data_IF_928496480799
#
_entry.id   IF_928496480799
#
_cell.length_a   1.000
_cell.length_b   1.000
_cell.length_c   1.000
_cell.angle_alpha   90.00
_cell.angle_beta   90.00
_cell.angle_gamma   90.00
#
_symmetry.space_group_name_H-M   'P 1'
#
loop_
_entity.id
_entity.type
_entity.pdbx_description
1 polymer ?
#
# COMPACT_ATOMS: atom_id res chain seq x y z
N UNK A 1 -11.35 34.90 11.96
CA UNK A 1 -9.80 34.62 10.56
C UNK A 1 -9.20 33.58 11.63
N UNK A 2 -8.78 33.25 12.40
CA UNK A 2 -7.78 32.42 13.09
C UNK A 2 -8.00 30.71 13.17
N UNK A 3 -9.37 30.63 12.87
CA UNK A 3 -9.81 29.34 12.74
C UNK A 3 -9.74 28.60 11.20
N UNK A 4 -10.04 29.54 10.35
CA UNK A 4 -9.85 29.13 8.86
C UNK A 4 -8.70 28.75 8.68
N UNK A 5 -7.36 29.86 8.54
CA UNK A 5 -6.06 29.50 8.44
C UNK A 5 -5.49 28.70 9.09
N UNK A 6 -6.33 28.11 10.14
CA UNK A 6 -5.61 27.19 10.79
C UNK A 6 -6.06 25.31 10.22
N UNK A 7 -7.19 25.63 9.42
CA UNK A 7 -7.90 24.98 9.32
C UNK A 7 -7.71 24.67 7.18
N UNK A 8 -6.63 25.26 7.03
CA UNK A 8 -6.22 25.46 5.61
C UNK A 8 -5.30 24.98 5.74
N UNK A 9 -4.24 25.22 6.54
CA UNK A 9 -3.26 24.91 6.80
C UNK A 9 -2.83 23.15 7.03
N UNK A 10 -3.79 22.85 8.29
CA UNK A 10 -4.08 21.49 8.30
C UNK A 10 -4.49 20.82 7.03
N UNK A 11 -5.31 21.21 6.25
CA UNK A 11 -5.87 20.43 4.52
C UNK A 11 -4.97 20.46 3.67
N UNK A 12 -4.13 21.86 3.83
CA UNK A 12 -2.71 21.30 2.71
C UNK A 12 -1.57 20.18 3.33
N UNK A 13 -1.40 20.40 4.82
CA UNK A 13 -0.33 19.43 5.11
C UNK A 13 -0.95 18.27 4.88
N UNK A 14 -2.24 17.92 5.33
CA UNK A 14 -2.56 16.42 4.95
C UNK A 14 -2.61 16.32 3.22
N UNK A 15 -2.93 17.46 2.61
CA UNK A 15 -2.73 16.91 0.90
C UNK A 15 -1.29 16.83 0.32
N UNK A 16 -0.53 17.06 0.96
CA UNK A 16 1.30 17.04 0.90
C UNK A 16 1.55 16.01 1.08
N UNK A 17 1.04 15.48 2.60
CA UNK A 17 1.53 14.20 3.10
C UNK A 17 0.70 13.03 2.25
N UNK A 18 0.06 13.32 1.54
CA UNK A 18 -0.66 12.24 0.50
C UNK A 18 0.06 12.20 -0.64
N UNK A 19 0.69 13.23 -1.15
CA UNK A 19 0.94 13.41 -2.17
C UNK A 19 2.30 12.93 -2.17
N UNK A 20 3.16 12.75 -0.63
CA UNK A 20 4.19 12.22 -0.68
C UNK A 20 4.02 10.44 -1.01
N UNK A 21 2.85 10.06 -0.68
CA UNK A 21 2.60 8.37 -0.35
C UNK A 21 2.25 7.83 -1.67
N UNK A 22 1.67 9.09 -2.34
CA UNK A 22 1.21 8.63 -4.08
C UNK A 22 2.57 8.78 -5.35
N UNK A 23 3.55 9.65 -4.77
CA UNK A 23 4.28 10.40 -5.61
C UNK A 23 5.03 9.05 -6.82
N UNK A 24 5.77 8.24 -5.84
CA UNK A 24 6.61 7.17 -5.94
C UNK A 24 5.65 6.31 -6.94
N UNK A 25 4.73 6.40 -7.20
CA UNK A 25 3.43 5.20 -7.84
C UNK A 25 2.92 5.98 -9.23
N UNK A 26 3.33 7.05 -9.36
CA UNK A 26 2.97 8.24 -10.59
C UNK A 26 3.74 8.17 -11.49
N UNK A 27 5.46 8.48 -11.12
CA UNK A 27 6.17 8.80 -11.71
C UNK A 27 7.25 7.94 -12.58
N UNK A 28 7.35 6.03 -11.70
CA UNK A 28 8.08 5.26 -12.58
C UNK A 28 7.31 3.90 -11.92
N UNK A 29 5.88 3.90 -12.32
CA UNK A 29 5.28 2.27 -12.26
C UNK A 29 5.44 1.65 -13.10
N UNK A 30 6.11 0.63 -12.83
CA UNK A 30 5.93 -0.61 -14.17
C UNK A 30 5.75 -1.51 -13.71
N UNK A 31 4.67 -2.33 -14.09
CA UNK A 31 4.09 -3.52 -13.61
C UNK A 31 5.15 -4.56 -14.12
N UNK A 32 5.59 -5.34 -13.08
CA UNK A 32 5.81 -6.55 -13.71
C UNK A 32 5.86 -8.06 -12.97
N UNK A 33 5.63 -8.76 -13.51
CA UNK A 33 5.04 -10.22 -13.03
C UNK A 33 5.96 -11.19 -12.43
N UNK A 34 6.72 -11.75 -11.30
CA UNK A 34 7.57 -12.58 -10.78
C UNK A 34 6.94 -13.79 -10.53
N UNK A 35 7.89 -14.82 -10.91
CA UNK A 35 7.30 -16.30 -10.44
C UNK A 35 9.23 -16.56 -9.76
N UNK A 36 8.95 -16.78 -7.87
CA UNK A 36 9.66 -17.74 -7.63
C UNK A 36 9.73 -18.98 -7.31
N UNK A 37 10.76 -19.98 -7.32
CA UNK A 37 10.24 -21.56 -6.92
C UNK A 37 9.99 -21.33 -5.25
N UNK A 38 10.75 -20.69 -4.76
CA UNK A 38 10.61 -20.65 -3.15
C UNK A 38 10.80 -19.23 -2.79
N UNK A 39 9.96 -19.05 -1.92
CA UNK A 39 10.29 -17.89 -1.35
C UNK A 39 9.72 -17.58 0.44
N UNK A 40 10.41 -17.09 1.17
CA UNK A 40 9.66 -17.02 2.54
C UNK A 40 9.13 -15.35 2.76
N UNK A 41 7.58 -15.61 3.07
CA UNK A 41 7.13 -15.05 3.68
C UNK A 41 6.86 -14.73 5.07
N UNK A 42 6.65 -13.24 5.68
CA UNK A 42 6.49 -12.68 6.66
C UNK A 42 6.02 -11.62 6.97
N UNK A 43 4.77 -12.16 8.03
CA UNK A 43 3.90 -10.86 7.92
C UNK A 43 4.62 -9.52 8.70
N UNK A 44 4.27 -8.24 8.21
CA UNK A 44 5.08 -7.03 9.04
C UNK A 44 4.05 -6.43 9.04
N UNK A 45 4.11 -5.62 11.00
CA UNK A 45 3.52 -4.98 10.93
C UNK A 45 4.00 -3.63 11.71
N UNK A 46 5.82 -2.63 10.80
CA UNK A 46 5.98 -1.45 11.28
C UNK A 46 5.31 -0.15 11.82
N UNK A 47 4.87 0.22 12.92
CA UNK A 47 4.44 0.99 13.70
C UNK A 47 3.60 2.04 12.78
N UNK A 48 4.27 2.52 11.62
CA UNK A 48 4.17 4.23 10.54
C UNK A 48 3.90 3.45 9.56
N UNK A 49 3.93 2.08 8.53
CA UNK A 49 3.19 1.88 7.27
C UNK A 49 2.31 0.76 7.25
N UNK A 50 1.50 0.37 8.61
CA UNK A 50 0.41 -0.70 8.11
C UNK A 50 0.76 -2.21 8.03
N UNK A 51 0.25 -3.15 7.85
CA UNK A 51 0.53 -4.39 7.71
C UNK A 51 0.83 -4.62 6.37
N UNK A 52 2.26 -5.42 6.14
CA UNK A 52 2.91 -6.01 4.84
C UNK A 52 3.65 -7.30 4.80
N UNK A 53 2.92 -7.95 3.50
CA UNK A 53 3.72 -9.67 3.63
C UNK A 53 5.51 -8.99 3.17
N UNK A 54 6.27 -9.51 3.92
CA UNK A 54 7.99 -9.19 3.41
C UNK A 54 8.01 -10.31 3.05
N UNK A 55 8.30 -10.63 1.53
CA UNK A 55 8.80 -11.45 0.94
C UNK A 55 10.54 -11.26 0.56
N UNK A 56 10.99 -12.78 0.63
CA UNK A 56 12.37 -13.03 0.91
C UNK A 56 12.96 -13.81 -0.44
N UNK A 57 13.33 -13.35 -0.91
CA UNK A 57 13.47 -14.95 -2.43
C UNK A 57 14.71 -14.44 -3.44
N UNK A 58 15.88 -14.93 -3.58
CA UNK A 58 16.97 -15.08 -4.37
C UNK A 58 17.94 -14.05 -3.63
N UNK A 59 18.06 -13.82 -2.75
CA UNK A 59 18.59 -12.82 -2.02
C UNK A 59 18.07 -11.44 -2.00
N UNK A 60 17.25 -11.46 -2.91
CA UNK A 60 15.84 -9.67 -2.63
C UNK A 60 14.66 -10.06 -1.54
N UNK A 61 14.71 -8.74 -0.93
CA UNK A 61 13.35 -8.86 0.01
C UNK A 61 12.20 -7.74 -0.73
N UNK A 62 11.11 -7.80 -1.00
CA UNK A 62 9.98 -7.17 -1.50
C UNK A 62 9.13 -7.01 -0.08
N UNK A 63 8.14 -6.28 -0.40
CA UNK A 63 7.23 -5.43 0.77
C UNK A 63 5.96 -5.61 -0.21
N UNK A 64 5.16 -6.66 0.36
CA UNK A 64 3.80 -6.41 -0.64
C UNK A 64 2.96 -6.26 0.29
N UNK A 65 1.72 -5.59 -0.27
CA UNK A 65 0.14 -5.66 0.46
C UNK A 65 -0.44 -6.32 0.84
N UNK A 66 -0.94 -6.10 1.79
CA UNK A 66 -2.25 -7.52 2.15
C UNK A 66 -3.27 -7.83 1.33
N UNK A 67 -3.80 -6.93 0.18
CA UNK A 67 -4.43 -6.93 -0.60
C UNK A 67 -5.06 -8.69 -1.03
N UNK A 68 -6.44 -9.03 -0.55
CA UNK A 68 -6.78 -10.66 -0.93
C UNK A 68 -5.97 -11.33 -0.48
N UNK A 69 -5.19 -11.09 0.95
CA UNK A 69 -4.68 -11.80 1.68
C UNK A 69 -4.81 -11.49 3.56
N UNK A 70 -6.24 -10.32 3.14
CA UNK A 70 -5.97 -10.00 4.57
C UNK A 70 -6.11 -11.07 5.67
N UNK A 71 -6.56 -12.47 5.63
CA UNK A 71 -6.47 -13.28 6.76
C UNK A 71 -5.43 -13.79 7.00
N UNK A 72 -4.56 -13.70 6.24
CA UNK A 72 -2.32 -13.76 6.11
C UNK A 72 -2.16 -13.02 7.23
N UNK A 73 -2.78 -11.46 6.83
CA UNK A 73 -2.15 -10.24 7.55
C UNK A 73 -2.89 -10.27 9.03
N UNK A 74 -3.63 -11.38 9.56
CA UNK A 74 -4.21 -10.69 10.82
C UNK A 74 -2.68 -10.83 12.23
N UNK A 75 -3.55 -10.20 13.02
CA UNK A 75 -2.67 -9.83 14.28
C UNK A 75 -1.70 -11.40 14.41
N UNK A 76 -2.52 -12.30 14.27
CA UNK A 76 -2.14 -13.95 15.24
C UNK A 76 -0.81 -14.46 13.98
N UNK A 77 -0.59 -13.22 12.73
CA UNK A 77 0.47 -14.03 11.85
C UNK A 77 1.43 -13.30 11.56
N UNK A 78 1.37 -12.11 12.93
CA UNK A 78 2.65 -11.23 12.51
C UNK A 78 3.88 -11.99 13.05
N UNK A 79 5.34 -11.68 12.32
CA UNK A 79 6.57 -12.34 12.73
C UNK A 79 6.69 -13.70 12.14
N UNK A 80 5.16 -14.39 11.83
CA UNK A 80 5.27 -15.95 11.40
C UNK A 80 5.88 -15.98 9.89
N UNK A 81 6.90 -16.86 9.85
CA UNK A 81 7.70 -16.85 8.70
C UNK A 81 7.04 -18.18 7.85
N UNK A 82 6.21 -18.28 6.75
CA UNK A 82 6.06 -18.99 5.31
C UNK A 82 6.73 -19.25 4.86
N UNK A 83 6.67 -20.84 4.70
CA UNK A 83 8.34 -20.86 3.51
C UNK A 83 6.76 -21.39 2.35
N UNK A 84 7.15 -20.99 1.26
CA UNK A 84 6.29 -21.14 0.11
C UNK A 84 6.82 -21.55 -1.28
N UNK A 85 6.29 -22.27 -2.05
CA UNK A 85 7.14 -23.02 -2.82
C UNK A 85 5.99 -22.00 -4.75
N UNK A 86 6.92 -22.11 -5.77
CA UNK A 86 5.85 -21.43 -6.96
C UNK A 86 4.92 -20.41 -6.34
N UNK A 87 5.70 -19.40 -5.88
CA UNK A 87 5.26 -18.07 -5.48
C UNK A 87 5.15 -16.88 -6.39
N UNK A 88 3.93 -16.93 -7.37
CA UNK A 88 3.69 -15.61 -8.13
C UNK A 88 3.36 -14.17 -7.41
N UNK A 89 3.83 -13.28 -8.14
CA UNK A 89 3.97 -11.68 -7.37
C UNK A 89 3.62 -10.96 -8.52
N UNK A 90 2.67 -9.73 -8.18
CA UNK A 90 3.23 -8.90 -9.61
C UNK A 90 3.49 -7.37 -8.60
N UNK A 91 4.59 -7.26 -9.46
CA UNK A 91 5.78 -5.80 -8.32
C UNK A 91 5.96 -4.70 -9.18
N UNK A 92 6.40 -3.65 -8.75
CA UNK A 92 6.93 -2.35 -9.07
C UNK A 92 8.35 -2.53 -8.48
N UNK A 93 9.37 -2.91 -9.15
CA UNK A 93 10.96 -2.89 -8.73
C UNK A 93 11.62 -1.12 -8.48
N UNK A 94 10.58 -0.24 -9.46
CA UNK A 94 11.04 1.25 -8.96
C UNK A 94 10.39 1.75 -7.84
N UNK A 95 9.90 1.40 -7.65
CA UNK A 95 9.17 1.64 -5.95
C UNK A 95 10.51 1.48 -5.02
N UNK A 96 10.85 2.81 -4.26
CA UNK A 96 12.02 2.67 -3.21
C UNK A 96 11.51 2.38 -1.88
N UNK A 97 13.04 2.11 -1.34
CA UNK A 97 13.17 0.99 -0.20
C UNK A 97 11.78 1.89 1.02
N UNK A 98 11.07 0.79 1.42
CA UNK A 98 10.41 1.55 2.62
C UNK A 98 8.58 1.94 2.32
N UNK A 99 8.51 1.49 0.99
CA UNK A 99 7.15 1.59 0.33
C UNK A 99 6.82 0.28 0.52
N UNK A 100 4.73 -0.19 -0.06
CA UNK A 100 4.25 -1.05 -0.85
C UNK A 100 4.79 -1.38 -2.46
N UNK A 101 5.62 -2.16 -2.97
CA UNK A 101 6.06 -2.66 -4.02
C UNK A 101 4.94 -3.32 -5.13
N UNK A 102 4.40 -4.11 -4.10
CA UNK A 102 3.40 -5.57 -5.23
C UNK A 102 2.46 -5.69 -4.34
N UNK A 103 1.72 -7.05 -4.97
CA UNK A 103 0.83 -7.92 -4.32
C UNK A 103 1.22 -9.21 -4.29
N UNK A 104 1.19 -10.09 -3.55
CA UNK A 104 1.02 -11.49 -3.63
C UNK A 104 -0.02 -12.40 -4.30
N UNK A 105 -0.18 -12.86 -5.36
CA UNK A 105 -0.58 -13.37 -6.43
C UNK A 105 -1.23 -14.98 -5.88
N UNK A 106 -0.33 -15.43 -6.14
CA UNK A 106 -0.15 -17.05 -5.60
C UNK A 106 0.77 -17.76 -4.51
N UNK A 107 0.52 -18.06 -3.98
CA UNK A 107 1.63 -19.36 -3.87
C UNK A 107 1.25 -20.46 -3.36
N UNK A 108 2.47 -21.65 -3.27
CA UNK A 108 2.06 -23.24 -2.62
C UNK A 108 2.51 -23.41 -0.99
N UNK A 109 1.82 -23.51 0.12
CA UNK A 109 2.41 -24.12 1.52
C UNK A 109 1.53 -25.41 1.88
N UNK A 110 2.29 -26.57 2.23
CA UNK A 110 1.88 -27.48 2.83
C UNK A 110 0.96 -28.31 2.05
N UNK A 111 0.71 -28.10 0.34
CA UNK A 111 0.28 -28.94 -0.26
C UNK A 111 -1.09 -28.22 -1.10
N UNK A 112 -1.42 -26.83 -0.29
CA UNK A 112 -2.04 -25.91 -0.65
C UNK A 112 -1.99 -25.30 -1.38
N UNK A 113 -3.22 -24.43 -2.18
CA UNK A 113 -2.68 -23.68 -3.55
C UNK A 113 -3.83 -22.39 -2.79
N UNK A 114 -2.84 -21.18 -2.36
CA UNK A 114 -3.82 -20.06 -2.21
C UNK A 114 -3.55 -18.65 -3.22
N UNK A 115 -4.42 -18.88 -3.55
CA UNK A 115 -4.11 -17.73 -5.03
C UNK A 115 -5.65 -16.33 -4.75
N UNK A 116 -5.12 -15.20 -5.03
CA UNK A 116 -5.31 -13.60 -4.39
C UNK A 116 -6.67 -13.80 -5.76
N UNK A 117 -7.88 -13.97 -5.31
CA UNK A 117 -9.08 -13.73 -5.84
C UNK A 117 -9.59 -12.61 -6.25
N UNK A 118 -8.95 -11.57 -5.59
CA UNK A 118 -9.55 -10.06 -5.32
C UNK A 118 -8.89 -9.08 -6.20
N UNK A 119 -7.96 -9.48 -6.70
CA UNK A 119 -6.66 -8.51 -7.27
C UNK A 119 -7.06 -9.08 -8.71
N UNK A 120 -7.76 -8.33 -9.66
CA UNK A 120 -7.67 -8.38 -11.25
C UNK A 120 -6.31 -7.44 -11.54
N UNK A 121 -5.83 -8.12 -12.91
CA UNK A 121 -4.57 -7.61 -13.91
C UNK A 121 -5.30 -6.71 -14.87
N UNK A 122 -6.06 -5.84 -14.54
CA UNK A 122 -6.24 -4.56 -15.19
C UNK A 122 -5.27 -3.62 -14.90
N UNK A 123 -5.16 -2.70 -15.87
CA UNK A 123 -4.30 -1.58 -16.30
C UNK A 123 -4.80 -0.79 -14.81
N UNK A 124 -3.31 -0.19 -14.10
CA UNK A 124 -4.02 1.30 -13.01
C UNK A 124 -3.73 0.33 -11.75
N UNK A 125 -4.32 -0.86 -11.71
CA UNK A 125 -5.42 -1.54 -10.41
C UNK A 125 -3.99 -1.99 -9.10
N UNK A 126 -2.98 -2.20 -9.45
CA UNK A 126 -1.95 -2.20 -8.56
C UNK A 126 -1.24 -0.71 -7.85
N UNK A 127 -1.52 0.19 -8.90
CA UNK A 127 -1.13 1.36 -8.63
C UNK A 127 -2.35 1.80 -7.09
N UNK A 128 -3.48 1.86 -7.45
CA UNK A 128 -4.32 2.13 -6.61
C UNK A 128 -4.43 1.34 -5.44
N UNK A 129 -4.49 -0.24 -5.18
CA UNK A 129 -3.94 -0.96 -4.33
C UNK A 129 -2.57 -0.31 -3.23
N UNK A 130 -0.91 -0.16 -4.21
CA UNK A 130 0.04 0.40 -3.04
C UNK A 130 0.00 1.77 -2.87
N UNK A 131 -1.54 2.76 -3.33
CA UNK A 131 -2.01 3.67 -2.84
C UNK A 131 -2.78 3.98 -1.63
N UNK A 132 -3.44 3.04 -1.93
CA UNK A 132 -4.22 2.84 -0.62
C UNK A 132 -4.04 3.77 0.97
N UNK A 133 -2.20 3.42 1.05
CA UNK A 133 -2.09 4.15 2.46
C UNK A 133 -2.26 5.86 2.40
N UNK A 134 -2.35 6.48 1.39
CA UNK A 134 -2.12 7.67 1.27
C UNK A 134 -3.86 8.42 1.35
N UNK A 135 -4.38 7.67 0.81
CA UNK A 135 -5.87 7.60 1.49
C UNK A 135 -6.15 7.86 2.69
N UNK A 136 -5.77 7.74 3.62
CA UNK A 136 -6.00 8.00 5.43
C UNK A 136 -5.40 9.53 5.39
N UNK A 137 -4.31 10.03 4.88
CA UNK A 137 -3.97 11.21 4.66
C UNK A 137 -5.00 12.53 3.92
N UNK A 138 -5.53 11.29 2.66
CA UNK A 138 -6.27 12.65 1.71
C UNK A 138 -7.40 13.00 1.89
N UNK A 139 -8.01 11.72 2.58
CA UNK A 139 -9.85 11.81 3.05
C UNK A 139 -9.55 12.58 4.02
N UNK A 140 -9.60 13.10 5.16
CA UNK A 140 -8.92 14.68 6.30
C UNK A 140 -8.94 15.76 5.53
N UNK A 141 -8.05 15.84 4.50
CA UNK A 141 -7.40 16.68 3.80
C UNK A 141 -8.46 17.11 3.06
N UNK A 142 -9.25 16.67 2.47
CA UNK A 142 -10.14 16.89 1.68
C UNK A 142 -11.30 17.67 2.59
N UNK A 143 -12.12 16.87 3.65
CA UNK A 143 -12.99 17.36 4.22
C UNK A 143 -12.69 18.40 5.33
N UNK A 144 -11.38 18.96 5.54
CA UNK A 144 -10.72 20.33 6.29
C UNK A 144 -10.94 21.02 5.53
N UNK A 145 -10.57 20.88 3.43
CA UNK A 145 -10.40 21.75 2.54
C UNK A 145 -12.20 22.56 2.46
N UNK A 146 -13.23 21.72 2.70
CA UNK A 146 -14.56 22.19 2.18
C UNK A 146 -15.06 23.47 3.31
N UNK A 147 -14.89 23.14 4.11
CA UNK A 147 -15.23 23.86 4.98
C UNK A 147 -14.84 25.26 5.26
N UNK A 148 -13.16 25.47 4.78
CA UNK A 148 -12.16 26.16 4.65
C UNK A 148 -12.72 27.13 3.54
N UNK A 149 -12.99 26.45 2.41
CA UNK A 149 -13.77 27.40 1.03
C UNK A 149 -14.78 28.01 1.48
N UNK A 150 -15.81 27.19 2.19
CA UNK A 150 -17.20 27.28 2.22
C UNK A 150 -16.69 29.28 3.83
N UNK A 151 -15.82 29.11 4.42
CA UNK A 151 -15.94 30.03 5.44
C UNK A 151 -15.31 31.12 4.57
N UNK A 152 -14.79 30.71 3.32
CA UNK A 152 -13.84 32.29 2.60
C UNK A 152 -14.91 32.59 1.39
N UNK A 153 -15.81 31.89 1.26
CA UNK A 153 -16.99 32.14 0.24
C UNK A 153 -17.96 32.91 1.12
N UNK A 154 -18.33 32.77 2.15
CA UNK A 154 -19.40 33.36 3.02
C UNK A 154 -18.85 34.53 3.49
N UNK A 155 -17.29 35.04 3.43
CA UNK A 155 -16.54 36.18 3.89
C UNK A 155 -16.96 37.31 3.02
N UNK A 156 -16.67 36.69 1.60
CA UNK A 156 -17.26 37.55 0.52
C UNK A 156 -18.45 38.14 0.40
#
# INVERSE_FOLDING_TARGET
MKYHRLALFAAISCLLLSAVFIAPYLTAFHEQEKIFEYADLTVTAPNRSGRAIKLEADGRQYRLSCYGFDSLCTGGNIGRAIRARQVKIVLSETVGKGFLNGVLLEYRNSGSVYSNKDFSRTEDRLVEVLAQPAVFSLKPGILLLLPAIFLRLKKM
#
